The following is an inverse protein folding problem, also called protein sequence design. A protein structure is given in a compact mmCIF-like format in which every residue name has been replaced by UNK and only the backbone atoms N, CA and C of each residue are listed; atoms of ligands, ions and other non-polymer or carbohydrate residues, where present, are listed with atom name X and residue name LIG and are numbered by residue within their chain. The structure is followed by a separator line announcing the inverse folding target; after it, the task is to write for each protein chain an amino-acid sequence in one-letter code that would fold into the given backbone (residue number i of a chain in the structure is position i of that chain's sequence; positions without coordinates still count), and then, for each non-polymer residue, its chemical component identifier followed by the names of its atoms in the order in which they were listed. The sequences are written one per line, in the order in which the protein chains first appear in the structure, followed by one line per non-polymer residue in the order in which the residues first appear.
data_IF_763840154780
#
_entry.id   IF_763840154780
#
_cell.length_a   1.000
_cell.length_b   1.000
_cell.length_c   1.000
_cell.angle_alpha   90.00
_cell.angle_beta   90.00
_cell.angle_gamma   90.00
#
_symmetry.space_group_name_H-M   'P 1'
#
loop_
_entity.id
_entity.type
_entity.pdbx_description
1 polymer ?
#
# COMPACT_ATOMS: atom_id res chain seq x y z
N UNK A 1 -8.51 -18.82 16.79
CA UNK A 1 -9.05 -18.66 16.83
C UNK A 1 -9.41 -18.35 16.73
N UNK A 2 -8.91 -18.24 16.63
CA UNK A 2 -9.63 -18.26 16.40
C UNK A 2 -10.51 -17.70 16.06
N UNK A 3 -10.49 -17.76 15.57
CA UNK A 3 -10.95 -16.74 15.39
C UNK A 3 -11.55 -16.88 15.79
N UNK A 4 -11.21 -17.32 16.17
CA UNK A 4 -12.53 -16.37 15.16
C UNK A 4 -12.67 -15.11 16.33
N UNK A 5 -12.06 -14.65 16.00
CA UNK A 5 -12.39 -13.11 16.47
C UNK A 5 -14.07 -12.43 16.05
N UNK A 6 -14.75 -12.47 16.96
CA UNK A 6 -16.37 -11.69 16.63
C UNK A 6 -15.88 -10.41 15.87
N UNK A 7 -15.04 -9.45 16.34
CA UNK A 7 -14.33 -8.63 16.01
C UNK A 7 -13.97 -8.46 14.79
N UNK A 8 -13.80 -8.83 13.55
CA UNK A 8 -12.90 -9.22 12.55
C UNK A 8 -12.39 -7.32 12.35
N UNK A 9 -11.60 -7.09 13.26
CA UNK A 9 -11.02 -5.82 12.80
C UNK A 9 -9.89 -6.39 12.58
N UNK A 10 -8.73 -5.87 11.00
CA UNK A 10 -7.70 -6.34 10.24
C UNK A 10 -6.70 -6.39 11.10
N UNK A 11 -6.01 -7.44 11.11
CA UNK A 11 -4.58 -7.24 11.87
C UNK A 11 -3.61 -6.32 11.62
N UNK A 12 -2.57 -5.79 12.42
CA UNK A 12 -2.27 -5.20 12.12
C UNK A 12 -1.15 -5.26 10.99
N UNK A 13 -0.51 -6.15 11.72
CA UNK A 13 0.62 -6.58 10.64
C UNK A 13 0.23 -7.56 10.06
N UNK A 14 0.50 -7.69 8.03
CA UNK A 14 -0.19 -8.34 7.29
C UNK A 14 1.14 -9.05 6.09
N UNK A 15 0.88 -10.58 5.98
CA UNK A 15 1.66 -11.32 5.44
C UNK A 15 1.87 -10.64 3.91
N UNK A 16 2.96 -11.33 2.62
CA UNK A 16 2.71 -10.53 1.93
C UNK A 16 1.52 -10.78 0.72
N UNK A 17 0.37 -12.24 0.93
CA UNK A 17 -0.19 -12.38 0.11
C UNK A 17 -1.86 -11.19 0.94
N UNK A 18 -1.51 -11.05 2.20
CA UNK A 18 -2.73 -10.64 3.12
C UNK A 18 -2.24 -9.14 2.64
N UNK A 19 -1.28 -8.52 2.44
CA UNK A 19 -0.99 -6.88 2.53
C UNK A 19 -1.70 -6.85 0.63
N UNK A 20 -0.71 -8.04 -0.52
CA UNK A 20 -1.27 -7.12 -1.62
C UNK A 20 -2.88 -7.58 -1.82
N UNK A 21 -3.31 -8.40 -0.91
CA UNK A 21 -4.60 -8.52 -0.84
C UNK A 21 -5.71 -7.35 -0.35
N UNK A 22 -5.03 -6.39 0.75
CA UNK A 22 -5.68 -5.29 1.50
C UNK A 22 -5.37 -4.48 0.81
N UNK A 23 -4.87 -4.17 -0.02
CA UNK A 23 -4.39 -3.17 -1.32
C UNK A 23 -5.38 -3.36 -2.40
N UNK A 24 -5.32 -4.23 -2.44
CA UNK A 24 -6.44 -5.03 -3.78
C UNK A 24 -5.88 -5.11 -5.11
N UNK A 25 -4.27 -5.84 -5.35
CA UNK A 25 -3.21 -6.22 -6.53
C UNK A 25 -3.36 -7.44 -5.87
N UNK A 26 -2.33 -7.50 -7.19
CA UNK A 26 -1.88 -8.86 -7.14
C UNK A 26 -0.35 -9.17 -6.41
N UNK A 27 -0.23 -10.28 -5.94
CA UNK A 27 1.27 -10.21 -5.03
C UNK A 27 2.21 -10.04 -6.42
N UNK A 28 2.49 -10.52 -7.84
CA UNK A 28 3.91 -9.98 -8.35
C UNK A 28 3.73 -8.17 -8.43
N UNK A 29 2.31 -7.78 -8.62
CA UNK A 29 2.97 -6.23 -8.72
C UNK A 29 2.87 -5.58 -7.37
N UNK A 30 2.69 -5.89 -6.65
CA UNK A 30 3.03 -5.58 -4.90
C UNK A 30 4.31 -5.45 -4.92
N UNK A 31 4.99 -6.71 -5.35
CA UNK A 31 6.35 -7.13 -5.22
C UNK A 31 6.97 -5.79 -6.04
N UNK A 32 6.23 -5.48 -7.13
CA UNK A 32 7.22 -4.67 -7.54
C UNK A 32 6.72 -2.95 -7.18
N UNK A 33 5.86 -2.62 -6.54
CA UNK A 33 5.87 -1.39 -5.86
C UNK A 33 6.38 -1.59 -4.48
N UNK A 34 7.14 -2.23 -4.12
CA UNK A 34 7.57 -2.63 -3.27
C UNK A 34 8.72 -2.13 -3.35
N UNK A 35 9.42 -2.74 -4.47
CA UNK A 35 11.02 -2.70 -5.15
C UNK A 35 10.67 -1.53 -5.45
N UNK A 36 10.41 -0.37 -5.92
CA UNK A 36 10.40 0.89 -6.34
C UNK A 36 10.17 1.67 -5.77
N UNK A 37 9.49 1.27 -4.47
CA UNK A 37 9.28 2.40 -3.08
C UNK A 37 7.87 2.95 -3.07
N UNK A 38 6.71 2.71 -3.57
CA UNK A 38 5.50 3.33 -3.62
C UNK A 38 4.83 2.19 -2.47
N UNK A 39 5.47 1.20 -2.39
CA UNK A 39 4.83 0.62 -1.01
C UNK A 39 6.00 0.85 0.06
N UNK A 40 5.64 0.23 1.34
CA UNK A 40 6.83 0.28 1.90
C UNK A 40 7.29 -0.94 2.50
N UNK A 41 8.72 -1.10 2.68
CA UNK A 41 9.24 -2.30 2.91
C UNK A 41 9.02 -3.23 4.09
N UNK A 42 8.61 -4.41 4.26
CA UNK A 42 8.18 -5.55 5.48
C UNK A 42 8.95 -5.39 6.30
N UNK A 43 8.46 -5.50 7.99
CA UNK A 43 9.29 -5.51 8.84
C UNK A 43 9.52 -7.14 9.01
N UNK A 44 11.25 -7.38 9.73
CA UNK A 44 11.39 -8.72 9.92
C UNK A 44 10.99 -8.84 11.04
N UNK A 45 10.07 -9.88 11.68
CA UNK A 45 9.43 -10.33 13.11
C UNK A 45 10.05 -12.16 13.05
N UNK A 46 10.82 -12.48 13.38
CA UNK A 46 11.10 -13.76 13.63
C UNK A 46 11.19 -14.43 11.75
N UNK A 47 12.24 -14.06 11.31
CA UNK A 47 12.30 -14.56 10.11
C UNK A 47 11.30 -14.44 9.00
N UNK A 48 10.20 -13.52 9.56
CA UNK A 48 8.83 -13.38 8.43
C UNK A 48 8.97 -11.74 8.45
N UNK A 49 8.11 -11.76 7.14
CA UNK A 49 8.54 -10.71 6.70
C UNK A 49 6.56 -9.91 6.98
N UNK A 50 6.88 -9.03 7.65
CA UNK A 50 5.11 -8.17 8.09
C UNK A 50 5.24 -7.04 7.70
N UNK A 51 4.13 -6.51 6.81
CA UNK A 51 3.69 -5.27 6.52
C UNK A 51 2.87 -4.65 7.91
N UNK A 52 3.23 -3.57 7.67
CA UNK A 52 2.47 -2.92 8.71
C UNK A 52 1.37 -1.85 7.90
N UNK A 53 0.01 -2.45 8.45
CA UNK A 53 -1.06 -2.20 7.77
C UNK A 53 -1.43 -0.60 7.60
N UNK A 54 -0.86 0.44 8.78
CA UNK A 54 -0.97 1.77 8.57
C UNK A 54 -0.18 2.16 7.76
N UNK A 55 1.01 1.73 7.40
CA UNK A 55 2.50 1.81 6.73
C UNK A 55 1.22 1.60 5.43
N UNK A 56 1.13 0.96 4.98
CA UNK A 56 0.63 0.41 3.40
C UNK A 56 -1.04 1.29 3.68
N UNK A 57 -1.61 1.97 4.03
CA UNK A 57 -2.82 2.84 4.08
C UNK A 57 -2.15 4.08 3.65
N UNK A 58 -0.58 4.36 4.42
CA UNK A 58 0.48 5.67 3.67
C UNK A 58 0.11 5.69 2.67
N UNK A 59 0.87 4.87 2.47
CA UNK A 59 1.28 4.51 0.77
C UNK A 59 0.43 4.40 -0.27
N UNK A 60 -0.94 3.85 0.11
CA UNK A 60 -1.77 3.42 -0.76
C UNK A 60 -2.52 5.48 -0.78
N UNK A 61 -2.30 5.96 -0.38
CA UNK A 61 -2.89 7.52 -0.11
C UNK A 61 -1.91 7.79 -0.95
N UNK A 62 -0.53 7.72 -1.09
CA UNK A 62 0.07 8.75 -1.87
C UNK A 62 0.43 8.17 -2.89
N UNK A 63 -0.32 7.50 -3.43
CA UNK A 63 -0.17 6.80 -4.95
C UNK A 63 -1.15 7.65 -5.77
N UNK A 64 -0.60 8.10 -6.41
CA UNK A 64 -1.55 9.13 -7.27
C UNK A 64 -2.77 8.59 -8.66
N UNK A 65 -4.00 9.08 -8.35
CA UNK A 65 -5.31 8.80 -9.31
C UNK A 65 -4.69 9.16 -11.17
N UNK A 66 -4.75 8.57 -11.50
CA UNK A 66 -5.06 8.62 -13.07
C UNK A 66 -5.36 9.89 -13.71
N UNK A 67 -7.05 10.19 -12.98
CA UNK A 67 -7.15 11.32 -13.36
C UNK A 67 -6.77 12.49 -12.78
N UNK A 68 -6.88 12.39 -11.29
CA UNK A 68 -5.73 13.79 -10.61
C UNK A 68 -4.45 13.99 -11.25
N UNK A 69 -3.85 12.46 -11.36
CA UNK A 69 -2.60 12.99 -11.93
C UNK A 69 -2.47 14.06 -13.22
N UNK A 70 -3.56 13.32 -14.17
CA UNK A 70 -3.69 14.01 -15.37
C UNK A 70 -4.10 15.76 -15.17
N UNK A 71 -4.76 15.86 -14.18
CA UNK A 71 -5.44 17.38 -13.64
C UNK A 71 -4.33 18.01 -13.34
N UNK A 72 -3.28 17.44 -12.57
CA UNK A 72 -1.76 17.63 -11.80
C UNK A 72 -1.22 18.17 -12.57
N UNK A 73 -0.99 17.37 -13.96
CA UNK A 73 -0.30 17.87 -15.04
C UNK A 73 -0.42 18.59 -15.71
N UNK A 74 -1.56 18.84 -16.02
CA UNK A 74 -2.36 20.30 -16.66
C UNK A 74 -2.28 21.33 -15.68
N UNK A 75 -2.51 21.12 -14.66
CA UNK A 75 -2.59 22.55 -13.67
C UNK A 75 -0.71 22.83 -13.63
N UNK A 76 0.07 22.28 -13.39
CA UNK A 76 1.47 22.39 -13.46
C UNK A 76 2.15 22.94 -14.30
N UNK A 77 1.07 22.59 -15.76
CA UNK A 77 1.99 22.34 -17.13
C UNK A 77 1.75 24.09 -17.22
N UNK A 78 0.37 24.61 -16.73
CA UNK A 78 -0.02 25.89 -16.89
C UNK A 78 0.87 26.79 -15.72
N UNK A 79 0.66 26.38 -14.69
CA UNK A 79 0.66 27.01 -13.48
C UNK A 79 2.20 26.98 -12.71
N UNK A 80 2.93 25.94 -13.08
CA UNK A 80 3.47 25.59 -12.37
C UNK A 80 4.11 25.87 -12.34
N UNK A 81 3.40 25.92 -12.59
CA UNK A 81 3.72 25.80 -12.06
C UNK A 81 3.90 25.44 -11.63
N UNK A 82 3.89 25.05 -11.47
CA UNK A 82 3.79 24.92 -10.94
C UNK A 82 3.52 23.91 -10.49
#
# INVERSE_FOLDING_TARGET
MTRADPIAYPPRGLNREEAARYIGIGTTKFDELVADGRMPKPKRVDGRNVWDRIALDAAFTDLPEEGGNRIDALLRGRSRAA
#
